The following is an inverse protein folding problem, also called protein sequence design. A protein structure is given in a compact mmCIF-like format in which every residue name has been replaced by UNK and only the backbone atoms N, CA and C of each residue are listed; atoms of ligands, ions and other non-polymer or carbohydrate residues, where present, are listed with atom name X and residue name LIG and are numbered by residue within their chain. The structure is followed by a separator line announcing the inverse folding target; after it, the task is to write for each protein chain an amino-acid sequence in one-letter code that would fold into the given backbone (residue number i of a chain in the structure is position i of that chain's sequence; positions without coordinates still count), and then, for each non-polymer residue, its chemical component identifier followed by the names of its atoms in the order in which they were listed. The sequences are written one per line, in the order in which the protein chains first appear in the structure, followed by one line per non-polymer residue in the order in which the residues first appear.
data_IF_703793883990
#
_entry.id   IF_703793883990
#
_cell.length_a   1.000
_cell.length_b   1.000
_cell.length_c   1.000
_cell.angle_alpha   90.00
_cell.angle_beta   90.00
_cell.angle_gamma   90.00
#
_symmetry.space_group_name_H-M   'P 1'
#
loop_
_entity.id
_entity.type
_entity.pdbx_description
1 polymer ?
#
# COMPACT_ATOMS: atom_id res chain seq x y z
N UNK A 1 -9.34 13.80 -8.83
CA UNK A 1 -9.20 13.94 -7.53
C UNK A 1 -10.13 14.68 -6.39
N UNK A 2 -10.60 15.53 -6.66
CA UNK A 2 -12.09 16.01 -5.77
C UNK A 2 -12.71 14.72 -4.81
N UNK A 3 -13.52 14.34 -5.42
CA UNK A 3 -13.92 12.68 -4.68
C UNK A 3 -13.37 12.05 -3.86
N UNK A 4 -11.86 11.84 -4.47
CA UNK A 4 -10.93 11.15 -3.67
C UNK A 4 -11.15 11.69 -2.15
N UNK A 5 -10.36 13.20 -2.29
CA UNK A 5 -10.40 14.15 -1.19
C UNK A 5 -11.87 14.02 -0.37
N UNK A 6 -13.07 14.03 -1.24
CA UNK A 6 -14.40 14.22 -0.49
C UNK A 6 -14.48 12.93 0.61
N UNK A 7 -14.29 11.52 -0.20
CA UNK A 7 -14.52 10.91 0.61
C UNK A 7 -13.20 10.71 1.56
N UNK A 8 -11.90 11.02 1.58
CA UNK A 8 -11.23 10.69 2.95
C UNK A 8 -11.89 12.09 4.00
N UNK A 9 -12.15 13.05 3.77
CA UNK A 9 -12.24 14.08 4.58
C UNK A 9 -13.73 13.68 5.32
N UNK A 10 -14.60 13.05 4.69
CA UNK A 10 -15.83 12.38 4.74
C UNK A 10 -15.62 11.48 6.10
N UNK A 11 -14.79 10.46 5.67
CA UNK A 11 -14.59 9.55 7.08
C UNK A 11 -13.43 10.27 8.08
N UNK A 12 -12.43 10.95 7.48
CA UNK A 12 -11.41 11.39 8.61
C UNK A 12 -13.13 12.36 9.70
N UNK A 13 -13.51 13.16 9.14
CA UNK A 13 -14.62 13.66 10.18
C UNK A 13 -15.72 12.92 10.73
N UNK A 14 -15.70 11.56 10.38
CA UNK A 14 -16.59 10.80 11.72
C UNK A 14 -14.81 9.90 12.47
N UNK A 15 -14.10 10.36 12.39
CA UNK A 15 -13.24 9.71 13.41
C UNK A 15 -12.05 8.35 13.14
N UNK A 16 -12.30 7.90 11.45
CA UNK A 16 -11.59 6.87 10.50
C UNK A 16 -10.52 7.63 10.18
N UNK A 17 -9.59 6.40 10.51
CA UNK A 17 -7.75 6.74 10.07
C UNK A 17 -7.88 6.31 8.32
N UNK A 18 -7.73 7.05 7.63
CA UNK A 18 -7.99 6.39 6.25
C UNK A 18 -6.53 6.07 5.61
N UNK A 19 -6.30 5.34 4.86
CA UNK A 19 -4.99 4.53 4.64
C UNK A 19 -5.38 4.68 3.04
N UNK A 20 -4.51 5.16 1.93
CA UNK A 20 -5.16 5.27 0.75
C UNK A 20 -3.32 4.13 0.08
N UNK A 21 -3.87 3.28 -0.78
CA UNK A 21 -2.52 2.63 -1.64
C UNK A 21 -3.10 3.53 -2.96
N UNK A 22 -2.01 3.77 -3.57
CA UNK A 22 -1.90 4.43 -4.78
C UNK A 22 -1.71 3.77 -5.94
N UNK A 23 -1.88 4.57 -7.35
CA UNK A 23 -2.20 4.03 -8.39
C UNK A 23 -0.63 3.47 -8.42
N UNK A 24 -0.97 1.66 -8.65
CA UNK A 24 0.42 1.09 -8.58
C UNK A 24 1.24 1.61 -10.22
N UNK A 25 2.18 0.96 -10.76
CA UNK A 25 3.00 0.90 -11.79
C UNK A 25 2.58 0.19 -12.97
N UNK A 26 1.33 0.60 -13.75
CA UNK A 26 0.96 -0.09 -14.63
C UNK A 26 1.72 -0.12 -15.76
N UNK A 27 3.07 0.31 -15.63
CA UNK A 27 4.14 -0.13 -17.22
C UNK A 27 4.45 -1.34 -16.81
N UNK A 28 4.41 -1.99 -15.69
CA UNK A 28 5.05 -3.19 -15.11
C UNK A 28 3.61 -4.68 -16.02
N UNK A 29 2.50 -4.11 -16.49
CA UNK A 29 1.48 -4.95 -16.95
C UNK A 29 1.82 -5.17 -18.72
N UNK A 30 2.62 -6.79 -18.41
CA UNK A 30 3.51 -6.95 -19.49
C UNK A 30 2.07 -6.88 -21.29
N UNK A 31 0.76 -7.22 -21.15
CA UNK A 31 -0.17 -7.40 -22.18
C UNK A 31 0.33 -6.04 -23.15
N UNK A 32 0.58 -4.94 -22.54
CA UNK A 32 0.80 -3.18 -23.18
C UNK A 32 1.76 -3.55 -23.65
N UNK A 33 1.47 -3.57 -25.38
CA UNK A 33 2.91 -3.21 -26.29
C UNK A 33 2.96 -1.54 -26.21
N UNK A 34 4.95 -1.97 -26.57
CA UNK A 34 4.79 -0.25 -26.79
C UNK A 34 4.75 0.65 -28.08
N UNK A 35 4.75 1.78 -27.74
CA UNK A 35 5.16 2.78 -26.84
C UNK A 35 3.66 2.99 -25.63
N UNK A 36 2.77 2.30 -25.70
CA UNK A 36 1.73 3.30 -25.41
C UNK A 36 2.14 2.98 -23.68
N UNK A 37 3.24 1.31 -23.33
CA UNK A 37 3.73 0.99 -21.92
C UNK A 37 4.43 2.19 -21.30
N UNK A 38 4.69 2.86 -22.23
CA UNK A 38 5.65 4.29 -21.63
C UNK A 38 4.73 4.59 -21.04
N UNK A 39 3.84 5.73 -22.19
CA UNK A 39 2.46 6.29 -21.54
C UNK A 39 2.05 6.24 -20.40
N UNK A 40 1.83 4.71 -20.06
CA UNK A 40 0.79 4.42 -19.52
C UNK A 40 1.87 4.00 -17.44
N UNK A 41 2.76 4.26 -17.85
CA UNK A 41 3.42 4.46 -17.06
C UNK A 41 3.49 5.70 -16.51
N UNK A 42 4.13 6.65 -16.84
CA UNK A 42 3.88 8.02 -17.07
C UNK A 42 2.38 8.08 -16.47
N UNK A 43 1.43 8.39 -16.99
CA UNK A 43 -0.34 8.37 -16.72
C UNK A 43 0.00 7.75 -14.75
N UNK A 44 0.07 6.47 -14.62
CA UNK A 44 0.25 5.99 -13.49
C UNK A 44 0.63 6.80 -12.22
N UNK A 45 2.11 7.23 -12.85
CA UNK A 45 3.21 7.84 -11.82
C UNK A 45 2.29 9.09 -11.30
N UNK A 46 1.86 9.88 -12.68
CA UNK A 46 1.08 10.92 -12.39
C UNK A 46 -0.10 11.01 -12.05
N UNK A 47 -1.17 10.13 -11.76
CA UNK A 47 -1.86 9.69 -11.10
C UNK A 47 -1.72 9.43 -9.66
N UNK A 48 -0.84 8.89 -9.22
CA UNK A 48 -0.26 8.27 -7.74
C UNK A 48 0.08 9.74 -7.50
N UNK A 49 0.65 10.50 -7.99
CA UNK A 49 0.98 11.56 -7.39
C UNK A 49 0.36 12.23 -6.88
N UNK A 50 -0.73 12.75 -7.81
CA UNK A 50 -2.37 13.41 -7.60
C UNK A 50 -3.17 12.93 -6.71
N UNK A 51 -3.41 11.60 -6.35
CA UNK A 51 -3.54 10.69 -5.22
C UNK A 51 -2.94 11.20 -4.11
N UNK A 52 -1.69 10.94 -4.13
CA UNK A 52 -0.88 11.43 -2.82
C UNK A 52 -1.27 12.91 -2.08
N UNK A 53 -1.11 13.69 -3.01
CA UNK A 53 -1.54 15.41 -2.55
C UNK A 53 -2.98 15.53 -2.09
N UNK A 54 -3.95 15.08 -2.86
CA UNK A 54 -5.10 14.83 -2.22
C UNK A 54 -5.71 13.86 -1.13
N UNK A 55 -4.60 13.29 -0.86
CA UNK A 55 -5.08 12.71 0.42
C UNK A 55 -4.10 12.62 1.36
N UNK A 56 -3.30 13.28 1.75
CA UNK A 56 -2.53 14.13 2.80
C UNK A 56 -3.38 15.01 2.81
N UNK A 57 -3.54 16.24 1.90
CA UNK A 57 -4.52 17.49 2.25
C UNK A 57 -5.73 17.42 3.06
N UNK A 58 -6.47 16.22 2.55
CA UNK A 58 -7.44 15.77 3.21
C UNK A 58 -7.40 14.64 4.69
N UNK A 59 -5.92 14.45 4.92
CA UNK A 59 -5.82 14.31 6.49
C UNK A 59 -5.89 12.93 6.34
N UNK A 60 -5.74 12.19 5.05
CA UNK A 60 -5.29 10.65 5.24
C UNK A 60 -3.92 10.42 4.82
N UNK A 61 -4.10 8.87 5.17
CA UNK A 61 -1.91 8.46 4.87
C UNK A 61 -1.92 7.79 3.45
N UNK A 62 -0.97 8.08 2.55
CA UNK A 62 -0.91 7.37 1.18
C UNK A 62 0.73 5.92 1.71
N UNK A 63 0.15 4.51 0.75
CA UNK A 63 0.86 4.05 0.36
C UNK A 63 1.58 3.32 -1.12
N UNK A 64 2.57 4.37 -1.59
CA UNK A 64 2.86 4.61 -3.10
C UNK A 64 3.46 2.51 -3.49
N UNK A 65 2.31 1.77 -3.83
CA UNK A 65 1.91 0.24 -4.53
C UNK A 65 3.13 0.57 -5.78
N UNK A 66 3.04 1.34 -6.83
CA UNK A 66 4.01 1.67 -7.77
C UNK A 66 5.79 2.07 -7.00
N UNK A 67 5.74 2.53 -6.36
CA UNK A 67 7.38 2.91 -5.70
C UNK A 67 8.28 1.42 -5.55
N UNK A 68 6.67 0.79 -4.41
CA UNK A 68 7.07 0.01 -3.65
C UNK A 68 7.18 -1.71 -4.16
N UNK A 69 6.20 -1.63 -4.96
CA UNK A 69 6.27 -3.21 -5.71
C UNK A 69 6.46 -3.26 -6.99
N UNK A 70 6.67 -2.42 -7.96
CA UNK A 70 7.04 -1.96 -9.35
C UNK A 70 8.05 -2.82 -9.92
N UNK A 71 9.28 -2.91 -8.88
CA UNK A 71 10.35 -3.66 -9.14
C UNK A 71 10.19 -5.34 -8.79
N UNK A 72 9.37 -5.70 -7.70
CA UNK A 72 8.93 -6.99 -7.82
C UNK A 72 8.17 -7.61 -8.66
N UNK A 73 6.96 -6.93 -9.13
CA UNK A 73 6.00 -7.30 -10.34
C UNK A 73 6.96 -7.54 -11.52
N UNK A 74 8.10 -6.49 -11.75
CA UNK A 74 9.12 -6.73 -12.92
C UNK A 74 9.68 -7.29 -12.96
N UNK A 75 10.17 -8.28 -11.72
CA UNK A 75 11.02 -9.66 -11.89
C UNK A 75 10.33 -10.57 -11.70
N UNK A 76 9.16 -10.62 -11.27
CA UNK A 76 8.85 -12.09 -10.53
C UNK A 76 7.02 -12.11 -11.33
N UNK A 77 6.91 -11.20 -12.95
CA UNK A 77 5.44 -11.27 -13.70
C UNK A 77 4.42 -12.27 -13.43
N UNK A 78 4.92 -13.59 -13.77
CA UNK A 78 4.49 -15.06 -13.72
C UNK A 78 3.67 -15.45 -12.99
N UNK A 79 4.66 -14.97 -11.33
CA UNK A 79 4.25 -14.91 -9.97
C UNK A 79 3.14 -14.22 -9.62
N UNK A 80 3.32 -13.04 -9.82
CA UNK A 80 2.62 -11.96 -8.93
C UNK A 80 1.18 -11.44 -9.79
N UNK A 81 2.15 -11.75 -11.08
CA UNK A 81 0.26 -11.53 -11.46
C UNK A 81 -0.76 -13.05 -12.04
N UNK A 82 -2.15 -12.64 -12.07
CA UNK A 82 -2.76 -13.84 -12.29
C UNK A 82 -2.93 -13.97 -13.74
N UNK A 83 -3.62 -14.90 -14.63
CA UNK A 83 -3.78 -15.75 -15.62
C UNK A 83 -3.83 -14.47 -16.89
N UNK A 84 -4.49 -13.37 -16.25
CA UNK A 84 -5.03 -12.71 -17.19
C UNK A 84 -3.45 -11.29 -17.37
N UNK A 85 -2.67 -11.61 -16.58
CA UNK A 85 -1.67 -10.92 -16.78
C UNK A 85 -1.55 -9.51 -16.47
N UNK A 86 -3.09 -9.12 -15.37
CA UNK A 86 -3.55 -7.51 -15.25
C UNK A 86 -3.50 -7.27 -13.90
N UNK A 87 -4.63 -8.43 -13.74
CA UNK A 87 -4.78 -8.30 -11.55
C UNK A 87 -3.71 -9.01 -11.21
N UNK A 88 -3.21 -8.89 -9.74
CA UNK A 88 -2.48 -9.55 -9.32
C UNK A 88 -3.18 -11.03 -8.95
N UNK A 89 -1.93 -12.05 -8.66
CA UNK A 89 -1.87 -13.19 -8.02
C UNK A 89 -2.09 -12.98 -6.88
N UNK A 90 -2.69 -14.46 -6.15
CA UNK A 90 -2.95 -14.21 -4.72
C UNK A 90 -1.44 -13.98 -3.96
N UNK A 91 -0.31 -14.56 -4.72
CA UNK A 91 0.74 -13.58 -4.10
C UNK A 91 1.03 -12.24 -4.24
N UNK A 92 0.62 -11.91 -5.26
CA UNK A 92 0.78 -10.61 -5.90
C UNK A 92 0.02 -9.54 -4.93
N UNK A 93 -1.19 -9.94 -4.46
CA UNK A 93 -2.17 -9.82 -3.08
C UNK A 93 -1.63 -9.65 -2.26
N UNK A 94 -0.84 -10.76 -1.67
CA UNK A 94 -0.18 -11.07 0.12
C UNK A 94 1.19 -9.80 -0.33
N UNK A 95 1.59 -9.63 -1.10
CA UNK A 95 2.83 -8.80 -1.41
C UNK A 95 2.24 -7.23 -0.91
N UNK A 96 1.22 -6.69 -1.59
CA UNK A 96 0.05 -5.51 -1.47
C UNK A 96 -0.42 -4.99 -0.12
N UNK A 97 -0.55 -6.49 0.62
CA UNK A 97 -1.38 -6.28 1.70
C UNK A 97 -0.05 -6.22 3.02
N UNK A 98 0.98 -6.73 2.54
CA UNK A 98 2.79 -6.62 3.40
C UNK A 98 3.06 -5.05 3.36
N UNK A 99 2.53 -4.56 1.83
CA UNK A 99 3.21 -2.97 1.99
C UNK A 99 2.27 -2.17 2.71
N UNK A 100 1.21 -2.32 2.67
CA UNK A 100 0.47 -1.51 3.05
C UNK A 100 0.33 -1.72 4.41
N UNK A 101 0.28 -2.66 5.38
CA UNK A 101 0.22 -3.29 7.09
C UNK A 101 0.49 -2.49 7.79
N UNK A 102 2.22 -2.01 7.54
CA UNK A 102 2.91 -0.97 8.59
C UNK A 102 2.02 0.21 9.14
N UNK A 103 1.90 0.53 7.74
CA UNK A 103 1.03 2.21 7.69
C UNK A 103 -0.23 2.23 8.19
N UNK A 104 -0.87 1.02 8.13
CA UNK A 104 -2.05 0.94 8.69
C UNK A 104 -2.01 0.39 10.29
N UNK A 105 -0.85 -0.48 10.99
CA UNK A 105 -0.51 -0.71 12.02
C UNK A 105 -0.26 0.69 13.07
N UNK A 106 0.73 1.97 12.19
CA UNK A 106 1.19 2.86 12.62
C UNK A 106 -0.05 4.22 12.64
N UNK A 107 -1.29 4.04 11.58
CA UNK A 107 -2.40 4.61 11.81
C UNK A 107 -3.62 4.01 13.08
N UNK A 108 -2.82 3.27 13.36
CA UNK A 108 -4.04 2.89 14.24
C UNK A 108 -3.18 2.96 15.71
N UNK A 109 -2.12 3.39 15.96
CA UNK A 109 -1.22 3.17 17.08
C UNK A 109 -0.54 2.27 17.58
N UNK A 110 -0.63 1.23 16.53
CA UNK A 110 -0.14 -0.42 17.01
C UNK A 110 1.35 -0.50 16.46
N UNK A 111 2.24 0.60 16.15
CA UNK A 111 3.46 0.75 15.60
C UNK A 111 3.53 1.93 15.74
N UNK A 112 4.53 1.90 17.21
CA UNK A 112 5.57 3.08 17.69
C UNK A 112 6.41 3.27 18.86
N UNK A 113 7.10 4.12 18.73
CA UNK A 113 8.25 3.64 20.06
C UNK A 113 8.00 3.19 21.50
N UNK A 114 7.05 3.81 21.74
CA UNK A 114 6.08 3.09 22.84
C UNK A 114 5.78 1.22 22.86
N UNK A 115 5.64 0.89 22.04
CA UNK A 115 5.22 -0.53 21.31
C UNK A 115 6.87 -1.52 21.98
N UNK A 116 7.87 -0.96 21.49
CA UNK A 116 8.93 -1.54 21.77
C UNK A 116 9.40 -1.94 23.19
N UNK A 117 8.65 -0.72 23.86
CA UNK A 117 9.04 -1.43 25.57
C UNK A 117 8.08 -2.39 26.40
N UNK A 118 6.55 -2.85 25.23
CA UNK A 118 6.11 -3.55 26.13
C UNK A 118 6.26 -5.15 25.35
N UNK A 119 7.62 -5.69 25.03
CA UNK A 119 7.66 -6.87 25.36
C UNK A 119 7.06 -7.47 26.36
N UNK A 120 6.07 -8.82 25.89
CA UNK A 120 6.17 -9.39 27.25
C UNK A 120 6.94 -10.17 27.93
N UNK A 121 6.93 -9.64 29.58
CA UNK A 121 7.86 -9.97 30.37
C UNK A 121 7.11 -11.79 30.34
N UNK A 122 8.28 -12.55 29.63
CA UNK A 122 8.02 -13.78 29.57
C UNK A 122 8.36 -14.21 31.07
N UNK A 123 7.64 -14.47 31.83
CA UNK A 123 7.30 -14.66 33.60
C UNK A 123 8.23 -16.38 33.11
N UNK A 124 9.35 -16.39 33.45
CA UNK A 124 10.19 -17.48 33.66
C UNK A 124 9.28 -17.76 34.89
N UNK A 125 8.99 -19.53 34.89
CA UNK A 125 8.55 -19.90 35.42
C UNK A 125 9.31 -20.11 36.59
N UNK A 126 8.98 -20.07 38.30
CA UNK A 126 9.18 -20.88 39.11
C UNK A 126 9.83 -22.46 39.14
N UNK A 127 10.90 -22.63 39.07
CA UNK A 127 11.20 -24.08 38.91
C UNK A 127 10.19 -24.92 40.65
N UNK A 128 9.39 -25.52 40.49
CA UNK A 128 9.09 -26.72 41.34
C UNK A 128 10.36 -27.23 41.84
N UNK A 129 10.85 -26.67 42.91
CA UNK A 129 12.10 -27.56 43.72
C UNK A 129 10.83 -28.86 44.36
#
# INVERSE_FOLDING_TARGET
MRHLETTVRRARARGAEVVVATCPDLGTVEPVPQPLRLLIRRWSRDLAAAQTVAVVEAGGRTVSLGDILGPEFAAAPHELFGKDRFHPSPAGYARAAAAVLPTVCHALGLWGPDTADRAPEIRRGEGIG
#
